data_IF_951026697722
#
_entry.id   IF_951026697722
#
_cell.length_a   1.000
_cell.length_b   1.000
_cell.length_c   1.000
_cell.angle_alpha   90.00
_cell.angle_beta   90.00
_cell.angle_gamma   90.00
#
_symmetry.space_group_name_H-M   'P 1'
#
loop_
_entity.id
_entity.type
_entity.pdbx_description
1 polymer ?
#
# COMPACT_ATOMS: atom_id res chain seq x y z
N UNK A 1 -12.15 -14.78 8.29
CA UNK A 1 -12.39 -14.12 7.92
C UNK A 1 -11.23 -12.90 6.88
N UNK A 2 -11.19 -12.54 5.98
CA UNK A 2 -10.04 -11.98 5.14
C UNK A 2 -9.64 -10.07 6.22
N UNK A 3 -8.20 -10.12 6.33
CA UNK A 3 -8.38 -8.62 7.15
C UNK A 3 -7.84 -7.69 5.56
N UNK A 4 -8.32 -6.19 5.64
CA UNK A 4 -7.96 -5.56 5.32
C UNK A 4 -7.02 -4.61 6.13
N UNK A 5 -6.27 -4.00 4.68
CA UNK A 5 -5.22 -2.96 4.82
C UNK A 5 -5.20 -1.52 4.47
N UNK A 6 -5.31 -0.74 4.60
CA UNK A 6 -5.00 0.54 4.50
C UNK A 6 -4.16 1.66 4.29
N UNK A 7 -3.26 2.06 3.00
CA UNK A 7 -2.19 2.86 2.47
C UNK A 7 -2.22 3.61 3.63
N UNK A 8 -1.74 4.49 4.18
CA UNK A 8 -1.88 5.80 4.93
C UNK A 8 -0.91 6.84 4.74
N UNK A 9 0.07 6.26 4.33
CA UNK A 9 1.49 7.32 4.07
C UNK A 9 2.89 6.36 3.51
N UNK A 10 3.63 7.55 3.27
CA UNK A 10 5.05 7.08 2.93
C UNK A 10 6.23 7.88 4.03
N UNK A 11 7.25 6.88 3.89
CA UNK A 11 8.37 7.33 5.29
C UNK A 11 9.81 6.56 4.48
N UNK A 12 10.40 7.77 3.81
CA UNK A 12 11.64 7.04 3.42
C UNK A 12 12.52 7.15 4.64
N UNK A 13 13.92 6.28 4.07
CA UNK A 13 15.00 5.82 5.42
C UNK A 13 14.40 5.25 6.78
N UNK A 14 13.42 3.93 6.23
CA UNK A 14 13.14 3.60 7.50
C UNK A 14 13.26 1.87 7.61
N UNK A 15 12.32 1.20 8.66
CA UNK A 15 13.03 -0.45 9.12
C UNK A 15 11.59 -0.60 8.98
N UNK A 16 11.67 -1.59 7.93
CA UNK A 16 10.14 -2.81 7.63
C UNK A 16 9.53 -3.43 9.25
N UNK A 17 8.81 -2.83 9.86
CA UNK A 17 7.71 -3.80 10.51
C UNK A 17 7.35 -4.65 10.45
N UNK A 18 7.22 -5.73 9.50
CA UNK A 18 7.38 -6.65 9.51
C UNK A 18 8.34 -7.69 9.47
N UNK A 19 9.39 -7.25 8.72
CA UNK A 19 10.23 -8.49 8.46
C UNK A 19 11.93 -7.63 9.02
N UNK A 20 11.91 -6.06 9.40
CA UNK A 20 12.87 -5.49 10.23
C UNK A 20 14.15 -5.23 9.49
N UNK A 21 13.92 -5.03 7.91
CA UNK A 21 14.98 -4.81 7.09
C UNK A 21 14.51 -3.17 6.66
N UNK A 22 16.07 -2.79 6.42
CA UNK A 22 16.31 -1.03 6.66
C UNK A 22 15.19 -1.21 4.69
N UNK A 23 14.99 0.28 4.67
CA UNK A 23 13.65 0.38 3.62
C UNK A 23 14.48 1.97 3.30
N UNK A 24 14.30 2.35 1.92
CA UNK A 24 14.67 2.99 1.42
C UNK A 24 13.43 4.05 1.25
N UNK A 25 12.22 2.92 0.92
CA UNK A 25 10.67 3.55 0.71
C UNK A 25 10.08 2.86 1.98
N UNK A 26 9.78 3.21 2.74
CA UNK A 26 8.77 2.80 3.91
C UNK A 26 6.93 3.27 3.17
N UNK A 27 6.26 1.92 3.50
CA UNK A 27 4.86 2.39 3.08
C UNK A 27 4.31 2.33 4.30
N UNK A 28 3.49 2.99 4.68
CA UNK A 28 3.25 3.61 6.47
C UNK A 28 1.87 2.84 6.27
N UNK A 29 0.92 2.01 6.84
CA UNK A 29 -0.12 1.53 6.76
C UNK A 29 -1.17 1.71 8.24
N UNK A 30 -2.56 1.23 8.46
CA UNK A 30 -2.96 1.64 9.03
C UNK A 30 -3.27 0.36 10.47
N UNK A 31 -3.07 -0.66 10.13
CA UNK A 31 -2.52 -2.19 11.09
C UNK A 31 -1.32 -2.38 11.07
N UNK A 32 -0.62 -2.12 10.11
CA UNK A 32 1.07 -3.27 9.71
C UNK A 32 2.13 -2.49 10.31
N UNK A 33 1.90 -1.00 10.56
CA UNK A 33 2.97 -0.17 10.50
C UNK A 33 3.14 0.30 9.19
N UNK A 34 4.57 0.42 9.55
CA UNK A 34 5.56 0.87 7.95
C UNK A 34 6.26 -0.33 7.59
N UNK A 35 6.06 -0.90 6.22
CA UNK A 35 6.54 -2.16 5.88
C UNK A 35 7.16 -1.57 4.55
N UNK A 36 7.86 -2.46 3.83
CA UNK A 36 8.23 -2.71 2.38
C UNK A 36 7.18 -2.55 1.48
N UNK A 37 7.40 -1.88 0.12
CA UNK A 37 6.19 -2.09 -0.59
C UNK A 37 6.20 -3.75 -1.57
N UNK A 38 7.60 -4.49 -1.33
CA UNK A 38 7.65 -5.88 -1.83
C UNK A 38 6.99 -6.88 -0.46
N UNK A 39 6.84 -6.61 0.47
CA UNK A 39 6.32 -7.60 1.80
C UNK A 39 5.25 -6.96 2.05
N UNK A 40 4.47 -5.76 1.89
CA UNK A 40 2.72 -5.79 1.26
C UNK A 40 2.56 -6.16 0.29
N UNK A 41 3.10 -6.34 -0.95
CA UNK A 41 2.87 -6.82 -1.83
C UNK A 41 2.50 -8.38 -2.02
N UNK A 42 3.64 -8.95 -1.65
CA UNK A 42 3.35 -10.78 -1.08
C UNK A 42 2.28 -10.71 0.17
N UNK A 43 1.80 -10.08 0.72
CA UNK A 43 0.98 -10.21 1.90
C UNK A 43 -0.81 -9.71 1.09
N UNK A 44 -0.91 -9.32 -0.07
CA UNK A 44 -1.72 -8.46 -0.39
C UNK A 44 -2.56 -9.78 -1.11
N UNK A 45 -3.84 -9.82 -1.03
CA UNK A 45 -4.67 -10.82 -1.68
C UNK A 45 -4.96 -10.67 -3.14
N UNK A 46 -4.41 -11.60 -4.06
CA UNK A 46 -4.79 -11.15 -5.27
C UNK A 46 -6.25 -10.44 -5.90
N UNK A 47 -6.74 -9.57 -6.58
CA UNK A 47 -7.75 -8.71 -6.94
C UNK A 47 -8.04 -8.64 -8.18
N UNK A 48 -8.79 -9.90 -9.06
CA UNK A 48 -8.75 -9.62 -10.55
C UNK A 48 -9.92 -8.55 -11.20
N UNK A 49 -10.54 -7.95 -10.22
CA UNK A 49 -11.13 -6.73 -10.16
C UNK A 49 -10.44 -5.63 -10.54
N UNK A 50 -9.39 -5.36 -9.48
CA UNK A 50 -8.72 -3.99 -9.71
C UNK A 50 -7.35 -3.96 -10.35
N UNK A 51 -6.81 -5.67 -10.38
CA UNK A 51 -5.68 -5.68 -11.45
C UNK A 51 -6.03 -6.71 -12.39
N UNK A 52 -4.95 -5.82 -13.27
CA UNK A 52 -4.95 -7.54 -14.42
C UNK A 52 -3.87 -8.16 -14.83
N UNK A 53 -4.31 -9.29 -14.98
CA UNK A 53 -3.36 -10.30 -14.94
C UNK A 53 -3.13 -11.32 -13.73
N UNK A 54 -2.15 -11.21 -12.88
CA UNK A 54 -2.23 -11.53 -11.60
C UNK A 54 -3.09 -11.42 -10.74
N UNK A 55 -3.42 -10.15 -11.05
CA UNK A 55 -4.62 -10.21 -9.94
C UNK A 55 -3.87 -8.79 -8.74
N UNK A 56 -2.28 -8.64 -8.69
CA UNK A 56 -1.45 -7.56 -7.57
C UNK A 56 -1.03 -6.93 -7.94
N UNK A 57 -1.04 -5.51 -7.50
CA UNK A 57 -0.84 -4.36 -7.47
C UNK A 57 0.51 -4.22 -8.37
N UNK A 58 1.17 -4.92 -7.41
CA UNK A 58 3.10 -4.57 -7.97
C UNK A 58 3.57 -3.74 -6.83
N UNK A 59 4.21 -4.13 -6.29
CA UNK A 59 5.52 -3.15 -5.30
C UNK A 59 5.68 -1.96 -5.91
N UNK A 60 5.98 -1.74 -7.10
CA UNK A 60 5.96 -0.10 -7.59
C UNK A 60 4.72 0.85 -7.54
N UNK A 61 4.09 0.24 -7.60
CA UNK A 61 2.66 0.44 -7.57
C UNK A 61 2.02 0.89 -6.33
N UNK A 62 2.22 0.34 -5.12
CA UNK A 62 2.00 0.30 -3.64
C UNK A 62 2.98 1.86 -3.20
N UNK A 63 4.27 1.69 -3.49
CA UNK A 63 5.08 2.36 -3.47
C UNK A 63 4.22 4.13 -3.93
N UNK A 64 3.84 4.06 -4.90
CA UNK A 64 3.31 5.00 -5.71
C UNK A 64 1.65 5.42 -5.05
N UNK A 65 1.51 4.50 -4.82
CA UNK A 65 0.13 5.21 -4.07
C UNK A 65 0.75 5.81 -2.64
N UNK A 66 1.28 5.30 -1.97
CA UNK A 66 2.10 5.74 -0.78
C UNK A 66 2.55 6.95 -0.63
N UNK A 67 3.58 7.34 -1.63
CA UNK A 67 3.87 8.52 -1.96
C UNK A 67 2.41 9.84 -1.85
N UNK A 68 1.49 9.42 -2.63
CA UNK A 68 0.80 10.53 -3.20
C UNK A 68 -0.31 10.41 -1.69
N UNK A 69 -0.66 9.87 -1.12
CA UNK A 69 -1.36 9.31 -0.15
C UNK A 69 -0.18 10.53 0.99
N UNK A 70 0.72 10.55 1.23
CA UNK A 70 1.38 11.07 1.95
C UNK A 70 1.71 12.13 1.57
N UNK A 71 1.58 12.71 0.17
CA UNK A 71 1.50 14.04 -0.58
C UNK A 71 0.34 15.01 -0.49
N UNK A 72 -0.33 14.16 -1.03
CA UNK A 72 -1.66 15.00 -1.42
C UNK A 72 -3.06 14.42 -0.29
N UNK A 73 -3.69 15.52 -0.30
CA UNK A 73 -5.19 15.83 0.36
C UNK A 73 -5.90 14.51 -0.16
N UNK A 74 -7.31 13.99 0.67
CA UNK A 74 -7.85 13.18 0.07
C UNK A 74 -9.09 13.55 -0.83
N UNK A 75 -9.04 15.29 -0.71
CA UNK A 75 -9.77 15.99 -1.66
C UNK A 75 -9.22 15.80 -3.23
N UNK A 76 -7.34 16.43 -3.00
CA UNK A 76 -6.85 16.33 -4.49
C UNK A 76 -6.71 15.06 -5.00
N UNK A 77 -6.83 14.21 -4.23
CA UNK A 77 -6.86 12.59 -4.34
C UNK A 77 -7.85 12.37 -5.23
N UNK A 78 -9.12 12.56 -4.61
CA UNK A 78 -10.40 12.24 -5.70
C UNK A 78 -10.10 13.31 -6.91
N UNK A 79 -9.55 14.35 -7.11
CA UNK A 79 -9.51 15.34 -8.34
C UNK A 79 -8.87 14.28 -9.57
N UNK A 80 -7.71 13.89 -8.69
CA UNK A 80 -6.76 13.00 -9.29
C UNK A 80 -7.27 11.96 -10.13
N UNK A 81 -9.16 11.17 -9.63
CA UNK A 81 -9.19 9.92 -9.76
C UNK A 81 -8.77 8.60 -8.93
N UNK A 82 -8.44 9.50 -7.49
CA UNK A 82 -8.15 8.02 -6.81
C UNK A 82 -9.31 8.32 -5.82
N UNK A 83 -9.89 7.34 -5.21
CA UNK A 83 -11.01 6.89 -4.55
C UNK A 83 -10.59 6.28 -3.08
N UNK A 84 -10.60 6.22 -1.90
CA UNK A 84 -10.41 5.58 -1.06
C UNK A 84 -10.53 3.70 -1.32
N UNK A 85 -10.95 3.34 -2.22
CA UNK A 85 -10.90 2.00 -2.42
C UNK A 85 -9.48 2.08 -2.86
N UNK A 86 -8.68 2.71 -3.61
CA UNK A 86 -6.87 2.35 -4.35
C UNK A 86 -6.36 2.36 -3.11
N UNK A 87 -6.13 2.65 -2.25
CA UNK A 87 -5.74 2.85 -0.77
C UNK A 87 -5.93 1.32 -0.18
N UNK A 88 -7.10 0.95 -0.22
CA UNK A 88 -7.54 -0.45 0.91
C UNK A 88 -6.91 -2.00 -0.09
N UNK A 89 -6.79 -2.27 0.56
CA UNK A 89 -5.92 -4.40 0.07
C UNK A 89 -6.40 -5.36 0.78
N UNK A 90 -7.58 -6.35 0.53
CA UNK A 90 -7.08 -7.39 1.35
C UNK A 90 -5.48 -8.29 1.70
N UNK A 91 -5.57 -8.46 2.83
CA UNK A 91 -4.67 -9.33 3.69
C UNK A 91 -4.77 -10.58 3.40
N UNK A 92 -3.74 -11.95 3.07
CA UNK A 92 -3.89 -13.24 3.47
C UNK A 92 -4.32 -13.20 4.79
N UNK A 93 -4.73 -13.92 4.94
CA UNK A 93 -4.85 -14.48 6.83
C UNK A 93 -3.64 -15.45 6.80
#
# INVERSE_FOLDING_TARGET
>A
MSKAITIVGYEPETYCDHCGRALQHGVRTDTLGTVGADCLNKMIVADRKKFSRDGKPGASYVRTLAKLRERDSDEQLRRMGYGPWHFVFGLSA
#
